data_IF_898599240307
#
_entry.id   IF_898599240307
#
_cell.length_a   1.000
_cell.length_b   1.000
_cell.length_c   1.000
_cell.angle_alpha   90.00
_cell.angle_beta   90.00
_cell.angle_gamma   90.00
#
_symmetry.space_group_name_H-M   'P 1'
#
loop_
_entity.id
_entity.type
_entity.pdbx_description
1 polymer ?
#
# COMPACT_ATOMS: atom_id res chain seq x y z
N UNK A 1 11.07 -0.31 4.10
CA UNK A 1 12.07 -1.49 3.56
C UNK A 1 12.26 -1.46 2.02
N UNK A 2 13.14 -1.99 1.84
CA UNK A 2 13.15 -2.68 0.21
C UNK A 2 12.70 -1.40 -0.96
N UNK A 3 13.33 -0.17 -0.76
CA UNK A 3 12.89 1.12 -1.57
C UNK A 3 13.87 0.77 -2.83
N UNK A 4 12.90 1.38 -4.28
CA UNK A 4 13.45 1.22 -5.15
C UNK A 4 12.81 2.69 -5.46
N UNK A 5 13.46 3.86 -6.21
CA UNK A 5 12.92 5.01 -6.23
C UNK A 5 12.65 4.72 -7.93
N UNK A 6 11.84 5.66 -8.51
CA UNK A 6 11.22 6.02 -9.96
C UNK A 6 12.29 6.01 -10.76
N UNK A 7 13.35 6.86 -10.07
CA UNK A 7 14.36 6.99 -11.19
C UNK A 7 15.75 6.11 -11.58
N UNK A 8 15.30 4.86 -10.86
CA UNK A 8 16.25 3.73 -10.88
C UNK A 8 15.82 2.56 -11.42
N UNK A 9 14.21 3.23 -11.90
CA UNK A 9 13.71 1.78 -12.64
C UNK A 9 13.78 1.80 -13.91
N UNK A 10 14.86 0.81 -14.98
CA UNK A 10 14.65 0.79 -15.96
C UNK A 10 13.75 1.19 -17.02
N UNK A 11 13.00 1.94 -18.13
CA UNK A 11 11.96 2.48 -18.90
C UNK A 11 10.65 2.04 -18.27
N UNK A 12 10.75 3.16 -16.86
CA UNK A 12 9.52 3.80 -16.27
C UNK A 12 8.59 4.34 -17.09
N UNK A 13 7.66 3.74 -16.74
CA UNK A 13 6.42 4.23 -17.66
C UNK A 13 6.22 5.78 -17.41
N UNK A 14 5.78 6.52 -18.13
CA UNK A 14 5.49 7.73 -17.96
C UNK A 14 3.68 7.25 -17.19
N UNK A 15 4.11 8.46 -16.02
CA UNK A 15 2.67 8.56 -15.04
C UNK A 15 1.98 9.29 -15.00
N UNK A 16 0.66 8.90 -15.86
CA UNK A 16 -0.29 9.98 -15.90
C UNK A 16 -1.00 10.08 -14.15
N UNK A 17 -1.70 11.47 -14.22
CA UNK A 17 -1.99 12.23 -13.21
C UNK A 17 -3.67 11.43 -12.94
N UNK A 18 -3.98 11.12 -13.73
CA UNK A 18 -5.21 9.64 -13.65
C UNK A 18 -5.44 9.65 -12.39
N UNK A 19 -6.64 9.58 -11.76
CA UNK A 19 -6.97 8.73 -10.69
C UNK A 19 -6.89 7.31 -10.46
N UNK A 20 -6.07 6.00 -9.61
CA UNK A 20 -5.66 5.23 -9.66
C UNK A 20 -6.85 4.25 -8.99
N UNK A 21 -6.88 2.75 -9.67
CA UNK A 21 -7.64 1.98 -9.35
C UNK A 21 -6.62 1.24 -8.42
N UNK A 22 -7.42 0.94 -7.06
CA UNK A 22 -6.61 0.54 -6.25
C UNK A 22 -6.50 -0.92 -5.68
N UNK A 23 -5.91 -1.87 -5.70
CA UNK A 23 -5.90 -3.28 -4.71
C UNK A 23 -5.26 -3.31 -3.63
N UNK A 24 -6.22 -4.30 -2.68
CA UNK A 24 -5.89 -4.21 -1.65
C UNK A 24 -5.80 -5.16 -1.01
N UNK A 25 -4.77 -6.75 -0.92
CA UNK A 25 -4.98 -7.70 -1.15
C UNK A 25 -4.09 -8.20 0.53
N UNK A 26 -4.78 -9.49 0.80
CA UNK A 26 -4.50 -10.18 1.82
C UNK A 26 -4.32 -8.84 3.75
N UNK A 27 -5.25 -7.99 3.54
CA UNK A 27 -5.55 -7.09 4.55
C UNK A 27 -7.08 -7.33 5.31
N UNK A 28 -7.20 -9.04 5.93
CA UNK A 28 -8.39 -9.38 6.35
C UNK A 28 -8.67 -8.81 7.89
N UNK A 29 -7.68 -9.16 8.94
CA UNK A 29 -7.51 -8.54 10.03
C UNK A 29 -8.46 -7.19 10.65
N UNK A 30 -9.32 -7.08 11.41
CA UNK A 30 -9.29 -5.15 11.80
C UNK A 30 -8.91 -4.41 11.57
N UNK A 31 -7.41 -4.66 12.07
CA UNK A 31 -6.28 -3.43 11.56
C UNK A 31 -5.48 -3.89 10.50
N UNK A 32 -5.91 -4.59 9.43
CA UNK A 32 -5.71 -4.56 7.86
C UNK A 32 -6.48 -4.05 7.39
N UNK A 33 -7.98 -4.30 7.57
CA UNK A 33 -8.92 -3.44 7.26
C UNK A 33 -8.96 -1.80 7.29
N UNK A 34 -8.51 -1.79 8.69
CA UNK A 34 -8.30 -0.26 9.28
C UNK A 34 -7.64 0.17 8.41
N UNK A 35 -5.97 -0.33 8.50
CA UNK A 35 -4.96 0.45 7.64
C UNK A 35 -5.22 0.47 5.77
N UNK A 36 -5.87 -0.35 5.37
CA UNK A 36 -6.37 -0.88 4.18
C UNK A 36 -7.67 0.37 3.74
N UNK A 37 -8.50 0.87 4.73
CA UNK A 37 -9.28 2.19 4.91
C UNK A 37 -8.69 3.29 4.94
N UNK A 38 -7.53 3.74 5.36
CA UNK A 38 -7.06 4.88 6.19
C UNK A 38 -5.92 5.13 4.53
N UNK A 39 -5.83 3.42 3.74
CA UNK A 39 -4.32 4.04 2.95
C UNK A 39 -5.03 4.06 1.10
N UNK A 40 -6.66 3.53 1.44
CA UNK A 40 -7.84 3.88 0.11
C UNK A 40 -8.16 5.11 0.27
N UNK A 41 -8.27 6.07 1.33
CA UNK A 41 -8.99 7.16 1.01
C UNK A 41 -7.57 8.37 0.91
N UNK A 42 -6.94 8.01 0.61
CA UNK A 42 -5.27 8.86 0.55
C UNK A 42 -5.37 9.03 -1.36
N UNK A 43 -6.51 8.61 -2.03
CA UNK A 43 -6.68 8.56 -3.51
C UNK A 43 -8.01 8.78 -3.72
N UNK A 44 -7.87 9.88 -4.88
CA UNK A 44 -9.48 9.97 -5.17
C UNK A 44 -10.07 8.51 -5.85
N UNK A 45 -11.70 8.43 -6.19
CA UNK A 45 -12.28 7.87 -6.96
C UNK A 45 -11.83 7.40 -8.38
N UNK A 46 -11.40 6.30 -8.57
CA UNK A 46 -11.11 6.09 -10.11
C UNK A 46 -12.29 6.33 -11.54
N UNK A 47 -12.02 6.59 -12.04
CA UNK A 47 -12.94 6.72 -13.52
C UNK A 47 -12.79 5.13 -13.69
N UNK A 48 -14.02 4.34 -14.25
CA UNK A 48 -13.59 3.30 -14.82
C UNK A 48 -12.95 2.50 -15.73
N UNK A 49 -12.58 3.68 -16.93
CA UNK A 49 -11.30 3.97 -18.01
C UNK A 49 -10.01 3.86 -17.75
N UNK A 50 -9.79 3.86 -16.00
CA UNK A 50 -8.52 4.66 -15.87
C UNK A 50 -7.84 3.11 -15.90
N UNK A 51 -6.35 3.64 -16.58
CA UNK A 51 -5.17 2.42 -16.81
C UNK A 51 -4.22 2.46 -15.84
N UNK A 52 -4.36 3.61 -14.43
CA UNK A 52 -3.54 3.28 -13.57
C UNK A 52 -3.85 2.46 -12.16
N UNK A 53 -2.92 1.48 -11.50
CA UNK A 53 -3.28 0.74 -10.88
C UNK A 53 -2.33 0.65 -9.56
N UNK A 54 -3.15 0.79 -8.72
CA UNK A 54 -1.58 0.98 -6.88
C UNK A 54 -2.37 -0.33 -6.43
N UNK A 55 -1.05 -1.06 -6.23
CA UNK A 55 -1.34 -2.57 -5.34
C UNK A 55 -0.95 -2.55 -4.03
N UNK A 56 -1.40 -2.57 -3.00
CA UNK A 56 -1.25 -2.82 -1.53
C UNK A 56 -1.19 -4.24 -1.08
N UNK A 57 -0.57 -4.77 -0.94
CA UNK A 57 -0.23 -6.59 -0.90
C UNK A 57 0.51 -6.90 0.22
N UNK A 58 -0.63 -7.58 1.11
CA UNK A 58 0.09 -7.68 2.65
C UNK A 58 0.58 -9.21 2.23
N UNK A 59 1.93 -9.67 2.63
CA UNK A 59 2.73 -10.61 2.95
C UNK A 59 3.78 -10.30 4.11
N UNK A 60 3.19 -11.53 5.08
CA UNK A 60 3.70 -11.42 6.62
C UNK A 60 3.71 -10.46 7.32
N UNK A 61 3.22 -9.35 7.42
CA UNK A 61 2.60 -7.77 8.12
C UNK A 61 3.07 -6.78 7.47
N UNK A 62 4.16 -7.13 6.08
CA UNK A 62 5.09 -6.32 5.33
C UNK A 62 3.75 -5.94 3.92
N UNK A 63 3.80 -4.91 4.04
CA UNK A 63 2.14 -4.42 2.87
C UNK A 63 3.53 -3.94 1.67
N UNK A 64 3.32 -4.73 0.86
CA UNK A 64 4.44 -4.47 -0.42
C UNK A 64 3.63 -3.30 -1.26
N UNK A 65 3.66 -2.09 -1.47
CA UNK A 65 3.66 -1.46 -2.41
C UNK A 65 4.29 -1.24 -3.91
N UNK A 66 3.14 -1.53 -4.57
CA UNK A 66 3.39 -1.25 -6.20
C UNK A 66 2.36 -0.43 -7.19
N UNK A 67 3.32 0.05 -8.15
CA UNK A 67 2.30 1.30 -8.81
C UNK A 67 2.57 0.84 -10.73
N UNK A 68 1.65 -0.19 -10.88
CA UNK A 68 1.03 -0.20 -12.25
C UNK A 68 0.60 0.73 -13.19
N UNK A 69 0.79 0.46 -14.87
CA UNK A 69 -0.33 0.87 -15.85
C UNK A 69 -0.40 -0.48 -16.50
N UNK A 70 -1.81 -0.59 -16.65
CA UNK A 70 -1.57 -1.69 -17.59
C UNK A 70 -2.40 -1.16 -18.69
N UNK A 71 -1.73 -2.33 -19.91
CA UNK A 71 -2.33 -2.09 -21.09
C UNK A 71 -3.48 -3.47 -21.82
N UNK A 72 -4.14 -3.16 -22.22
CA UNK A 72 -4.83 -4.80 -22.82
C UNK A 72 -4.05 -4.44 -24.67
N UNK A 73 -3.25 -5.89 -24.90
CA UNK A 73 -3.07 -6.11 -26.57
C UNK A 73 -3.55 -7.58 -26.42
N UNK A 74 -4.08 -7.63 -27.65
CA UNK A 74 -4.83 -9.39 -28.36
C UNK A 74 -4.93 -9.57 -27.38
N UNK A 75 -5.95 -9.06 -26.25
CA UNK A 75 -6.73 -9.82 -24.94
C UNK A 75 -5.77 -10.09 -23.85
N UNK A 76 -4.73 -10.04 -24.00
CA UNK A 76 -3.53 -10.17 -22.76
C UNK A 76 -3.58 -8.64 -21.89
N UNK A 77 -3.22 -8.60 -20.45
CA UNK A 77 -2.98 -7.73 -19.88
C UNK A 77 -1.61 -7.48 -19.45
N UNK A 78 -0.95 -6.35 -20.27
CA UNK A 78 0.33 -6.36 -19.84
C UNK A 78 0.77 -5.43 -18.76
N UNK A 79 1.48 -5.39 -17.89
CA UNK A 79 1.55 -4.56 -16.97
C UNK A 79 2.58 -3.95 -16.95
N UNK A 80 3.36 -2.45 -17.08
CA UNK A 80 4.13 -2.03 -16.88
C UNK A 80 3.90 -1.11 -15.57
N UNK A 81 5.43 -0.66 -15.22
CA UNK A 81 5.89 -0.40 -14.26
C UNK A 81 6.03 1.20 -13.72
N UNK A 82 5.53 2.31 -13.06
CA UNK A 82 5.83 3.57 -13.46
C UNK A 82 6.20 3.84 -12.17
N UNK A 83 5.79 3.67 -10.88
CA UNK A 83 6.27 4.05 -10.07
C UNK A 83 7.10 3.34 -8.55
N UNK A 84 7.61 4.35 -7.50
CA UNK A 84 8.82 3.24 -6.91
C UNK A 84 8.09 2.11 -5.87
N UNK A 85 9.10 1.30 -5.72
CA UNK A 85 8.67 -0.01 -5.29
C UNK A 85 9.50 0.39 -3.68
N UNK A 86 8.35 -0.31 -2.89
CA UNK A 86 8.47 -0.35 -1.20
C UNK A 86 7.86 -1.01 -0.50
N UNK A 87 8.27 -1.70 0.59
CA UNK A 87 7.83 -2.55 1.93
C UNK A 87 6.91 -1.89 3.12
N UNK A 88 5.81 -1.44 3.25
CA UNK A 88 5.75 -0.64 4.65
C UNK A 88 5.73 -1.90 5.71
N UNK A 89 5.62 -1.49 6.77
CA UNK A 89 5.46 -1.92 8.41
C UNK A 89 4.65 -1.09 8.91
N UNK A 90 3.80 -1.58 9.37
CA UNK A 90 2.68 -1.09 10.43
C UNK A 90 3.31 -0.88 11.78
N UNK A 91 3.70 0.15 12.74
CA UNK A 91 4.20 0.50 13.75
C UNK A 91 3.78 1.12 14.51
N UNK A 92 2.83 1.66 14.43
CA UNK A 92 1.41 2.41 15.26
C UNK A 92 0.37 2.98 14.28
N UNK A 93 -1.00 3.39 14.85
CA UNK A 93 -2.27 3.92 14.38
C UNK A 93 -2.52 4.71 15.83
N UNK A 94 -2.74 5.67 15.26
CA UNK A 94 -2.76 6.62 16.70
C UNK A 94 -4.63 7.10 16.14
N UNK A 95 -5.16 7.59 17.41
CA UNK A 95 -6.90 8.06 17.08
C UNK A 95 -6.33 10.06 17.11
N UNK A 96 -6.07 10.55 16.22
CA UNK A 96 -5.40 12.03 16.19
C UNK A 96 -4.41 12.54 15.18
N UNK A 97 -4.11 13.38 15.11
CA UNK A 97 -3.30 14.50 13.84
C UNK A 97 -1.76 14.09 14.43
N UNK A 98 -0.87 14.26 13.30
CA UNK A 98 0.14 14.08 13.81
C UNK A 98 0.92 15.29 14.59
N UNK A 99 0.08 15.75 14.83
CA UNK A 99 0.45 17.28 16.03
C UNK A 99 0.22 17.05 16.95
N UNK A 100 -1.09 16.13 17.34
CA UNK A 100 -1.45 15.71 18.57
C UNK A 100 -0.71 14.81 19.47
N UNK A 101 0.16 15.12 20.17
CA UNK A 101 1.01 14.33 20.96
C UNK A 101 0.05 13.35 21.85
N UNK A 102 -0.34 13.88 22.57
CA UNK A 102 -1.32 12.93 23.99
C UNK A 102 -2.72 12.13 23.27
N UNK A 103 -2.85 11.42 22.32
CA UNK A 103 -3.68 11.20 21.57
C UNK A 103 -3.42 9.13 21.27
N UNK A 104 -4.62 8.92 21.95
CA UNK A 104 -4.46 7.22 22.17
C UNK A 104 -4.03 6.17 20.61
N UNK A 105 -3.67 5.91 21.41
CA UNK A 105 -2.84 4.60 20.48
C UNK A 105 -3.97 3.17 19.64
N UNK A 106 -4.73 3.40 19.07
CA UNK A 106 -5.61 2.33 18.41
C UNK A 106 -4.78 0.76 18.34
N UNK A 107 -3.30 1.02 17.96
CA UNK A 107 -2.51 0.43 17.08
C UNK A 107 -1.18 0.59 17.44
N UNK A 108 -0.29 -0.58 18.34
CA UNK A 108 1.14 -0.34 18.41
C UNK A 108 1.65 -1.69 18.83
N UNK A 109 3.18 -1.46 17.45
CA UNK A 109 3.64 -2.88 17.40
C UNK A 109 4.71 -2.74 18.70
N UNK A 110 4.40 -4.18 19.39
CA UNK A 110 5.01 -4.32 20.44
C UNK A 110 6.11 -5.22 19.94
N UNK A 111 7.41 -5.10 19.60
CA UNK A 111 8.35 -6.43 19.33
C UNK A 111 9.02 -7.47 20.57
N UNK A 112 8.62 -6.46 21.64
CA UNK A 112 9.69 -7.47 22.93
C UNK A 112 8.62 -8.41 23.81
N UNK A 113 7.84 -8.73 23.38
CA UNK A 113 6.88 -9.49 23.39
C UNK A 113 7.15 -10.82 23.12
N UNK A 114 6.94 -11.88 23.91
CA UNK A 114 7.26 -13.47 23.78
C UNK A 114 6.69 -13.74 22.54
N UNK A 115 4.92 -13.84 22.53
CA UNK A 115 4.48 -13.43 21.29
C UNK A 115 4.71 -12.61 19.64
N UNK A 116 5.48 -12.31 20.28
CA UNK A 116 5.32 -10.52 18.84
C UNK A 116 5.99 -11.46 17.65
N UNK A 117 6.56 -12.02 17.78
CA UNK A 117 7.38 -13.44 16.24
C UNK A 117 6.29 -14.22 15.34
N UNK A 118 5.36 -14.50 16.59
CA UNK A 118 4.21 -15.22 16.08
C UNK A 118 2.79 -14.71 15.14
N UNK A 119 2.48 -13.51 15.95
CA UNK A 119 1.08 -12.85 15.72
C UNK A 119 1.84 -12.18 14.58
N UNK A 120 0.32 -12.31 14.03
CA UNK A 120 0.12 -11.85 12.50
C UNK A 120 -0.73 -10.29 12.67
N UNK A 121 -0.44 -9.12 12.84
CA UNK A 121 -1.12 -8.16 13.06
C UNK A 121 -2.34 -7.43 11.63
N UNK A 122 -1.99 -8.00 10.45
CA UNK A 122 -2.49 -7.28 9.26
C UNK A 122 -3.61 -8.61 8.30
#
# INVERSE_FOLDING_TARGET
HNVVMRHDIPQAAHVSEAAPHIILHNLSTKIGERIGIILKHLFPVPKPDSRRVISFVNKNDFISFRHHIYGKEKGEVQLMEGGPRFELKLYQIKLGTIEATEVENEYLLRPYMNSAKKRKAL
#
